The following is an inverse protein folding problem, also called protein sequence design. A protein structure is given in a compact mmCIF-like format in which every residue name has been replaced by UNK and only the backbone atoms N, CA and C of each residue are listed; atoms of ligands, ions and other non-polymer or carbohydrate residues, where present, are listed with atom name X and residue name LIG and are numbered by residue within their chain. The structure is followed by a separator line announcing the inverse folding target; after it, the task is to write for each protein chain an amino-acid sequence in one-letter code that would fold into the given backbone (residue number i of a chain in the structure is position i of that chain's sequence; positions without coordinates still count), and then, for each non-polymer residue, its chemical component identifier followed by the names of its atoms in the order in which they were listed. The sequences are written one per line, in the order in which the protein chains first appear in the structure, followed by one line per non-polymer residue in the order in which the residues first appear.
data_IF_817944211259
#
_entry.id   IF_817944211259
#
_cell.length_a   1.000
_cell.length_b   1.000
_cell.length_c   1.000
_cell.angle_alpha   90.00
_cell.angle_beta   90.00
_cell.angle_gamma   90.00
#
_symmetry.space_group_name_H-M   'P 1'
#
loop_
_entity.id
_entity.type
_entity.pdbx_description
1 polymer ?
#
# COMPACT_ATOMS: atom_id res chain seq x y z
N UNK A 1 -4.99 -2.28 14.03
CA UNK A 1 -3.71 -2.30 13.94
C UNK A 1 -3.13 -1.00 13.80
N UNK A 2 -2.21 -0.76 14.43
CA UNK A 2 -1.39 0.38 14.58
C UNK A 2 -0.59 0.96 12.75
N UNK A 3 -0.55 2.40 12.49
CA UNK A 3 -0.04 2.80 11.62
C UNK A 3 1.43 2.27 11.09
N UNK A 4 2.26 1.88 11.99
CA UNK A 4 3.56 1.48 12.59
C UNK A 4 3.38 0.06 11.80
N UNK A 5 2.35 -1.12 12.18
CA UNK A 5 2.18 -2.30 11.69
C UNK A 5 1.66 -2.54 10.07
N UNK A 6 0.94 -1.33 9.45
CA UNK A 6 0.55 -0.94 8.15
C UNK A 6 1.87 -0.41 7.20
N UNK A 7 3.03 0.16 8.20
CA UNK A 7 4.29 0.29 7.22
C UNK A 7 4.78 -0.85 6.91
N UNK A 8 5.09 -1.69 8.15
CA UNK A 8 5.68 -2.99 7.93
C UNK A 8 4.90 -4.00 7.38
N UNK A 9 3.84 -3.79 7.02
CA UNK A 9 3.02 -4.89 5.83
C UNK A 9 3.21 -4.41 4.62
N UNK A 10 3.45 -3.09 4.49
CA UNK A 10 3.44 -2.42 3.27
C UNK A 10 4.88 -2.85 2.46
N UNK A 11 5.71 -2.49 3.59
CA UNK A 11 7.18 -3.21 3.15
C UNK A 11 7.38 -4.32 3.30
N UNK A 12 6.93 -5.24 3.65
CA UNK A 12 6.92 -6.70 3.42
C UNK A 12 6.59 -6.87 1.73
N UNK A 13 5.27 -6.55 1.45
CA UNK A 13 4.70 -6.28 0.28
C UNK A 13 5.25 -5.96 -0.84
N UNK A 14 6.21 -5.00 -0.64
CA UNK A 14 7.18 -4.44 -1.31
C UNK A 14 8.44 -4.82 -1.68
N UNK A 15 9.04 -5.84 -0.74
CA UNK A 15 9.61 -6.86 -1.07
C UNK A 15 9.58 -7.85 -1.80
N UNK A 16 8.71 -8.33 -1.49
CA UNK A 16 8.31 -9.82 -1.92
C UNK A 16 7.20 -9.71 -3.26
N UNK A 17 7.44 -8.35 -4.29
CA UNK A 17 6.33 -8.28 -5.16
C UNK A 17 7.33 -8.89 -6.29
N UNK A 18 6.79 -9.97 -6.33
CA UNK A 18 6.70 -10.47 -8.12
C UNK A 18 5.67 -9.81 -8.55
N UNK A 19 6.41 -9.48 -9.98
CA UNK A 19 5.72 -8.91 -10.97
C UNK A 19 4.54 -10.28 -11.73
N UNK A 20 3.07 -10.07 -11.13
CA UNK A 20 2.04 -10.97 -11.61
C UNK A 20 1.06 -10.21 -12.19
N UNK A 21 0.73 -10.24 -13.73
CA UNK A 21 0.09 -9.67 -14.53
C UNK A 21 -1.12 -9.87 -14.20
N UNK A 22 -2.55 -9.27 -13.81
CA UNK A 22 -2.22 -7.92 -14.61
C UNK A 22 -1.97 -6.85 -13.76
N UNK A 23 -1.98 -7.47 -12.33
CA UNK A 23 -1.31 -6.27 -11.13
C UNK A 23 0.06 -5.67 -11.27
N UNK A 24 0.11 -4.36 -11.01
CA UNK A 24 0.92 -3.52 -10.93
C UNK A 24 0.92 -3.15 -9.87
N UNK A 25 2.27 -3.58 -9.01
CA UNK A 25 2.02 -3.08 -7.28
C UNK A 25 2.61 -1.85 -7.41
N UNK A 26 3.68 -0.80 -7.84
CA UNK A 26 3.32 0.04 -7.89
C UNK A 26 2.59 1.31 -8.33
N UNK A 27 1.52 0.77 -9.30
CA UNK A 27 0.12 1.53 -9.68
C UNK A 27 -0.59 1.27 -8.68
N UNK A 28 -1.15 0.29 -8.38
CA UNK A 28 -2.18 0.16 -7.19
C UNK A 28 -1.78 1.06 -5.75
N UNK A 29 -0.73 0.78 -5.08
CA UNK A 29 -0.44 2.32 -4.95
C UNK A 29 0.08 3.49 -5.01
N UNK A 30 0.10 3.68 -6.07
CA UNK A 30 -0.08 5.11 -6.80
C UNK A 30 -1.33 5.32 -6.80
N UNK A 31 -2.53 4.58 -7.11
CA UNK A 31 -3.49 5.17 -7.18
C UNK A 31 -4.26 5.49 -5.44
N UNK A 32 -3.62 5.09 -4.66
CA UNK A 32 -4.48 5.48 -3.06
C UNK A 32 -4.23 7.34 -3.09
N UNK A 33 -2.90 8.18 -3.97
CA UNK A 33 -3.19 9.23 -3.98
C UNK A 33 -4.11 10.01 -4.23
N UNK A 34 -5.27 9.08 -5.08
CA UNK A 34 -6.76 9.38 -5.46
C UNK A 34 -7.62 8.90 -4.39
N UNK A 35 -7.56 7.55 -4.07
CA UNK A 35 -8.33 6.50 -3.56
C UNK A 35 -7.28 5.73 -2.63
N UNK A 36 -7.51 7.12 -1.30
CA UNK A 36 -7.15 6.78 0.14
C UNK A 36 -7.75 5.57 0.44
N UNK A 37 -8.89 5.52 0.87
CA UNK A 37 -9.62 4.91 1.68
C UNK A 37 -9.41 2.95 0.75
N UNK A 38 -9.00 2.48 -0.19
CA UNK A 38 -8.28 1.27 -0.76
C UNK A 38 -7.72 0.91 0.45
N UNK A 39 -6.99 1.49 0.81
CA UNK A 39 -5.72 1.08 1.82
C UNK A 39 -6.86 0.29 3.11
N UNK A 40 -7.78 1.17 3.61
CA UNK A 40 -8.55 -0.04 4.60
C UNK A 40 -9.57 -0.88 3.65
N UNK A 41 -10.02 -0.60 2.90
CA UNK A 41 -10.97 -1.10 2.21
C UNK A 41 -10.64 -2.83 1.50
N UNK A 42 -9.71 -2.78 1.14
CA UNK A 42 -8.74 -4.27 0.32
C UNK A 42 -7.63 -4.25 0.41
N UNK A 43 -6.68 -3.24 -0.01
CA UNK A 43 -5.09 -3.57 0.43
C UNK A 43 -4.58 -3.92 0.93
N UNK A 44 -4.88 -3.81 2.83
CA UNK A 44 -4.54 -4.50 3.46
C UNK A 44 -4.33 -5.92 3.65
N UNK A 45 -5.61 -6.56 3.21
CA UNK A 45 -6.05 -7.23 3.51
C UNK A 45 -5.75 -8.51 2.12
N UNK A 46 -5.21 -7.98 0.99
CA UNK A 46 -4.26 -8.28 0.00
C UNK A 46 -3.53 -8.59 0.12
N UNK A 47 -2.29 -7.72 0.95
CA UNK A 47 -0.85 -7.55 1.30
C UNK A 47 -0.75 -8.78 2.46
N UNK A 48 -1.71 -9.16 3.37
CA UNK A 48 -1.88 -10.08 4.35
C UNK A 48 -1.94 -11.88 3.60
N UNK A 49 -2.38 -11.66 2.82
CA UNK A 49 -2.91 -12.69 1.59
C UNK A 49 -1.90 -13.28 0.55
N UNK A 50 -1.02 -12.09 -0.23
CA UNK A 50 0.04 -12.06 -0.26
C UNK A 50 1.40 -12.95 -0.18
N UNK A 51 1.65 -11.92 1.49
CA UNK A 51 2.68 -12.45 2.22
C UNK A 51 2.61 -13.64 2.37
N UNK A 52 1.65 -14.20 3.57
CA UNK A 52 1.05 -15.58 3.48
C UNK A 52 1.73 -16.83 2.47
N UNK A 53 1.39 -16.13 1.57
CA UNK A 53 1.34 -17.28 0.04
C UNK A 53 2.53 -17.39 -0.35
N UNK A 54 3.39 -15.78 -0.05
CA UNK A 54 4.51 -16.59 -0.40
C UNK A 54 5.43 -17.42 0.28
N UNK A 55 5.45 -16.54 1.83
CA UNK A 55 6.17 -17.30 3.02
C UNK A 55 5.82 -19.06 2.48
N UNK A 56 4.57 -19.69 2.20
CA UNK A 56 4.23 -20.24 2.78
C UNK A 56 4.83 -21.36 1.10
N UNK A 57 4.71 -21.02 0.19
CA UNK A 57 5.41 -21.23 -1.54
C UNK A 57 6.85 -21.31 -1.50
N UNK A 58 7.79 -20.32 -0.41
CA UNK A 58 9.31 -20.11 -0.34
C UNK A 58 9.40 -21.01 0.94
N UNK A 59 8.72 -21.50 1.78
CA UNK A 59 8.91 -22.23 3.26
C UNK A 59 9.53 -21.53 4.13
N UNK A 60 9.33 -20.11 4.06
CA UNK A 60 10.21 -19.00 5.25
C UNK A 60 9.48 -18.79 6.22
N UNK A 61 9.74 -18.52 7.56
CA UNK A 61 9.17 -17.84 8.75
C UNK A 61 9.07 -16.34 8.60
N UNK A 62 8.91 -15.94 9.73
CA UNK A 62 8.74 -14.71 10.10
C UNK A 62 10.02 -13.71 10.47
N UNK A 63 11.23 -14.25 10.69
CA UNK A 63 12.12 -14.14 11.19
C UNK A 63 13.01 -14.00 9.63
N UNK A 64 12.41 -14.89 8.71
CA UNK A 64 13.30 -15.22 7.27
C UNK A 64 12.57 -13.56 6.74
N UNK A 65 11.29 -12.97 7.30
CA UNK A 65 10.36 -11.95 6.45
C UNK A 65 10.96 -10.76 7.28
N UNK A 66 11.48 -10.50 8.24
CA UNK A 66 12.46 -9.41 9.17
C UNK A 66 13.58 -9.49 8.29
N UNK A 67 14.22 -10.82 8.05
CA UNK A 67 15.57 -10.26 7.24
C UNK A 67 15.40 -10.21 5.99
N UNK A 68 14.37 -9.86 4.88
CA UNK A 68 14.34 -9.11 3.97
C UNK A 68 14.31 -7.73 3.96
N UNK A 69 14.24 -7.29 5.21
CA UNK A 69 14.11 -5.63 5.28
C UNK A 69 15.58 -5.44 5.08
N UNK A 70 16.71 -5.98 5.28
CA UNK A 70 18.18 -5.55 5.33
C UNK A 70 18.43 -5.09 3.54
N UNK A 71 17.10 -5.79 2.71
CA UNK A 71 17.68 -4.70 1.35
C UNK A 71 17.10 -3.31 1.45
N UNK A 72 16.54 -2.83 2.26
CA UNK A 72 15.92 -1.66 2.12
C UNK A 72 17.60 -0.85 2.32
N UNK A 73 18.68 -1.43 2.40
CA UNK A 73 20.06 -0.55 2.89
C UNK A 73 20.36 -0.45 1.54
N UNK A 74 19.72 -1.21 0.10
CA UNK A 74 20.55 -1.12 -1.08
C UNK A 74 19.94 0.16 -1.75
N UNK A 75 20.99 0.97 -2.62
CA UNK A 75 20.68 2.45 -2.63
C UNK A 75 19.08 2.62 -3.85
N UNK A 76 19.31 1.71 -4.77
CA UNK A 76 18.13 1.76 -5.93
C UNK A 76 16.97 1.08 -5.00
N UNK A 77 16.77 0.37 -4.45
CA UNK A 77 16.05 -0.50 -3.48
C UNK A 77 15.15 0.58 -2.45
N UNK A 78 16.48 1.59 -1.99
CA UNK A 78 15.63 2.31 -1.32
C UNK A 78 14.99 3.30 -1.90
N UNK A 79 15.55 4.01 -2.92
CA UNK A 79 14.94 5.25 -3.53
C UNK A 79 13.87 4.87 -4.40
N UNK A 80 13.46 3.23 -4.76
CA UNK A 80 12.08 3.03 -5.26
C UNK A 80 11.16 2.96 -4.16
N UNK A 81 11.50 2.55 -3.40
CA UNK A 81 10.81 2.80 -1.72
C UNK A 81 10.00 3.39 -1.26
N UNK A 82 11.22 4.79 -0.74
CA UNK A 82 10.75 6.04 -0.36
C UNK A 82 9.39 6.48 -1.07
N UNK A 83 9.36 6.91 -2.31
CA UNK A 83 8.31 7.49 -2.67
C UNK A 83 6.91 7.09 -2.92
N UNK A 84 6.55 5.43 -2.63
CA UNK A 84 6.09 4.48 -2.42
C UNK A 84 5.23 4.33 -1.03
N UNK A 85 6.12 4.61 0.05
CA UNK A 85 6.07 4.87 1.35
C UNK A 85 5.20 6.03 1.55
N UNK A 86 5.64 7.27 0.99
CA UNK A 86 5.02 8.26 1.27
C UNK A 86 3.85 8.47 1.42
N UNK A 87 3.49 7.84 0.07
CA UNK A 87 2.10 7.72 -0.39
C UNK A 87 1.15 6.91 0.35
N UNK A 88 1.40 5.52 1.26
CA UNK A 88 0.78 4.44 2.06
C UNK A 88 0.98 5.79 3.35
N UNK A 89 1.83 6.68 3.61
CA UNK A 89 1.81 7.18 4.89
C UNK A 89 0.49 8.61 4.97
N UNK A 90 0.69 9.01 3.56
CA UNK A 90 -0.61 9.90 3.65
C UNK A 90 -1.66 9.40 3.52
N UNK A 91 -1.63 8.27 2.46
CA UNK A 91 -2.96 7.77 2.74
C UNK A 91 -3.61 6.91 4.42
N UNK A 92 -2.82 6.79 5.22
CA UNK A 92 -2.77 6.37 6.54
C UNK A 92 -3.82 7.60 7.36
N UNK A 93 -3.10 9.09 7.02
CA UNK A 93 -2.92 10.23 7.85
C UNK A 93 -4.89 10.52 7.04
N UNK A 94 -4.82 10.40 6.07
CA UNK A 94 -5.86 10.60 5.47
C UNK A 94 -6.84 9.87 6.00
N UNK A 95 -7.13 8.79 6.10
CA UNK A 95 -8.16 7.48 6.57
C UNK A 95 -8.26 7.89 8.24
N UNK A 96 -7.48 8.10 8.75
CA UNK A 96 -7.14 8.96 10.15
C UNK A 96 -7.46 10.14 10.61
N UNK A 97 -7.68 10.65 9.81
CA UNK A 97 -8.58 12.57 9.85
C UNK A 97 -9.67 12.39 10.33
N UNK A 98 -9.54 12.81 11.23
CA UNK A 98 -11.32 13.21 12.01
C UNK A 98 -12.05 14.05 11.71
N UNK A 99 -11.57 15.10 10.78
CA UNK A 99 -11.69 15.85 9.53
C UNK A 99 -12.39 15.08 8.52
N UNK A 100 -13.63 15.01 8.60
CA UNK A 100 -14.91 14.75 7.47
C UNK A 100 -14.94 15.75 6.69
N UNK A 101 -13.91 16.66 6.35
CA UNK A 101 -14.09 17.50 4.84
C UNK A 101 -14.25 16.84 3.84
N UNK A 102 -14.97 16.29 3.45
CA UNK A 102 -15.36 15.62 2.21
C UNK A 102 -14.05 15.68 1.37
N UNK A 103 -13.24 14.90 1.57
CA UNK A 103 -12.24 14.87 0.35
C UNK A 103 -12.86 14.97 -1.05
N UNK A 104 -12.90 15.76 -1.69
CA UNK A 104 -13.56 16.15 -3.15
C UNK A 104 -12.54 15.50 -4.08
N UNK A 105 -12.24 14.42 -4.04
CA UNK A 105 -11.75 13.19 -4.93
C UNK A 105 -11.85 13.77 -6.43
N UNK A 106 -11.10 13.74 -7.52
CA UNK A 106 -11.33 13.93 -8.49
C UNK A 106 -12.45 12.80 -8.78
N UNK A 107 -12.90 11.92 -8.76
CA UNK A 107 -13.84 10.39 -8.98
C UNK A 107 -15.00 11.47 -8.07
N UNK A 108 -15.10 12.15 -6.93
CA UNK A 108 -16.45 12.72 -5.96
C UNK A 108 -16.71 13.99 -7.12
N UNK A 109 -15.84 14.70 -7.74
CA UNK A 109 -16.59 15.90 -8.49
C UNK A 109 -16.87 15.31 -9.76
N UNK A 110 -16.07 14.27 -10.37
CA UNK A 110 -16.38 13.36 -11.89
C UNK A 110 -18.18 12.97 -11.02
N UNK A 111 -18.52 11.95 -10.02
CA UNK A 111 -19.74 11.76 -10.08
C UNK A 111 -20.61 13.42 -9.55
N UNK A 112 -20.22 14.02 -9.27
CA UNK A 112 -20.85 15.20 -8.70
C UNK A 112 -21.33 16.03 -10.18
N UNK A 113 -20.13 15.93 -11.01
CA UNK A 113 -20.85 16.10 -12.21
C UNK A 113 -22.06 15.64 -13.29
N UNK A 114 -21.62 14.63 -13.08
CA UNK A 114 -22.94 13.40 -13.55
C UNK A 114 -24.18 13.67 -13.50
N UNK A 115 -24.30 13.59 -11.75
CA UNK A 115 -25.75 13.47 -11.60
C UNK A 115 -26.12 15.21 -11.11
N UNK A 116 -25.21 16.09 -11.42
CA UNK A 116 -26.30 17.33 -11.14
C UNK A 116 -25.68 17.98 -12.82
N UNK A 117 -25.29 17.51 -13.77
CA UNK A 117 -25.74 18.10 -14.95
C UNK A 117 -27.41 17.68 -15.90
#
# INVERSE_FOLDING_TARGET
MQDSDIVTLFTYRFLIDEPQPPHNFTQDIKDLQQFPERLSLSYIDEWKSDIKRYMSKNNLTIDDLEALSTQLTEPDTAQQYAPLKDIVVRALQINSSDTVSIIETPFKRYIDKLVNS
#
